data_IF_252771879476
#
_entry.id   IF_252771879476
#
_cell.length_a   1.000
_cell.length_b   1.000
_cell.length_c   1.000
_cell.angle_alpha   90.00
_cell.angle_beta   90.00
_cell.angle_gamma   90.00
#
_symmetry.space_group_name_H-M   'P 1'
#
loop_
_entity.id
_entity.type
_entity.pdbx_description
1 polymer ?
#
# COMPACT_ATOMS: atom_id res chain seq x y z
N UNK A 1 25.71 -43.82 21.29
CA UNK A 1 25.09 -44.69 20.61
C UNK A 1 23.90 -45.08 19.83
N UNK A 2 23.75 -45.19 18.76
CA UNK A 2 22.31 -44.94 17.62
C UNK A 2 21.87 -46.46 17.66
N UNK A 3 20.68 -46.38 18.23
CA UNK A 3 19.71 -47.28 17.57
C UNK A 3 19.36 -47.11 16.30
N UNK A 4 19.45 -48.24 15.58
CA UNK A 4 19.32 -48.22 14.15
C UNK A 4 17.30 -48.70 14.39
N UNK A 5 16.95 -47.73 14.34
CA UNK A 5 15.50 -48.06 13.90
C UNK A 5 15.01 -49.17 12.62
N UNK A 6 14.62 -50.00 13.61
CA UNK A 6 14.15 -51.01 12.46
C UNK A 6 13.52 -50.75 11.31
N UNK A 7 13.59 -51.12 10.12
CA UNK A 7 12.26 -50.83 8.86
C UNK A 7 11.13 -52.06 8.95
N UNK A 8 10.65 -51.69 10.58
CA UNK A 8 9.58 -52.67 10.43
C UNK A 8 8.79 -52.37 9.04
N UNK A 9 8.28 -53.93 9.14
CA UNK A 9 7.42 -53.57 7.57
C UNK A 9 6.23 -53.03 7.76
N UNK A 10 6.27 -52.24 6.99
CA UNK A 10 4.77 -51.37 6.56
C UNK A 10 3.61 -52.61 6.16
N UNK A 11 2.59 -52.06 7.40
CA UNK A 11 1.23 -53.05 7.24
C UNK A 11 1.02 -53.24 5.85
N UNK A 12 0.58 -54.79 5.50
CA UNK A 12 0.42 -54.85 4.03
C UNK A 12 -0.67 -54.15 3.68
N UNK A 13 -2.33 -54.00 4.21
CA UNK A 13 -2.66 -53.34 3.88
C UNK A 13 -2.44 -51.81 3.88
N UNK A 14 -2.31 -50.89 4.45
CA UNK A 14 -1.45 -49.59 4.19
C UNK A 14 -0.82 -49.86 3.06
N UNK A 15 0.29 -50.81 2.62
CA UNK A 15 1.23 -50.90 1.47
C UNK A 15 0.50 -50.86 0.23
N UNK A 16 -0.57 -51.61 0.47
CA UNK A 16 -1.77 -51.71 -0.87
C UNK A 16 -2.26 -50.23 -1.52
N UNK A 17 -2.70 -49.64 -0.11
CA UNK A 17 -3.13 -48.21 -0.06
C UNK A 17 -2.44 -46.95 -1.36
N UNK A 18 -1.00 -47.32 -0.86
CA UNK A 18 0.24 -46.54 -1.30
C UNK A 18 -0.09 -46.74 -3.16
N UNK A 19 -1.18 -47.29 -3.65
CA UNK A 19 -1.04 -47.51 -5.04
C UNK A 19 -2.05 -46.66 -5.70
N UNK A 20 -2.80 -45.89 -5.00
CA UNK A 20 -3.78 -44.78 -4.62
C UNK A 20 -3.41 -44.24 -5.89
N UNK A 21 -4.03 -43.74 -6.86
CA UNK A 21 -3.52 -42.47 -7.58
C UNK A 21 -4.27 -40.86 -6.54
N UNK A 22 -3.74 -40.18 -6.04
CA UNK A 22 -3.79 -38.87 -5.80
C UNK A 22 -3.60 -37.73 -7.25
N UNK A 23 -4.60 -36.88 -6.71
CA UNK A 23 -4.45 -35.78 -7.60
C UNK A 23 -3.20 -34.77 -8.08
N UNK A 24 -2.32 -34.39 -8.51
CA UNK A 24 -1.23 -33.57 -8.17
C UNK A 24 -2.09 -32.28 -9.09
N UNK A 25 -1.45 -31.12 -7.97
CA UNK A 25 -2.00 -29.98 -8.41
C UNK A 25 -1.05 -28.89 -8.46
N UNK A 26 -1.45 -27.85 -8.83
CA UNK A 26 -0.37 -26.27 -8.92
C UNK A 26 -1.06 -25.70 -8.36
N UNK A 27 -0.49 -24.21 -7.47
CA UNK A 27 -0.24 -23.67 -6.39
C UNK A 27 -1.90 -22.91 -6.66
N UNK A 28 -2.85 -23.08 -7.86
CA UNK A 28 -3.56 -22.15 -8.17
C UNK A 28 -5.16 -23.33 -7.88
N UNK A 29 -4.46 -24.82 -7.70
CA UNK A 29 -5.61 -25.68 -7.71
C UNK A 29 -6.18 -26.79 -9.05
N UNK A 30 -5.04 -26.22 -10.16
CA UNK A 30 -5.08 -26.26 -11.71
C UNK A 30 -4.15 -28.23 -11.37
N UNK A 31 -5.13 -28.97 -11.98
CA UNK A 31 -4.76 -30.56 -12.32
C UNK A 31 -3.44 -30.57 -13.07
N UNK A 32 -2.25 -31.19 -12.62
CA UNK A 32 -1.29 -31.26 -13.51
C UNK A 32 -1.30 -33.04 -14.13
N UNK A 33 -2.18 -33.77 -12.87
CA UNK A 33 -1.94 -35.01 -13.79
C UNK A 33 -1.89 -36.30 -12.34
N UNK A 34 -2.85 -37.38 -12.53
CA UNK A 34 -2.50 -38.37 -11.68
C UNK A 34 -0.76 -38.63 -10.70
N UNK A 35 -0.99 -38.79 -9.82
CA UNK A 35 0.68 -39.71 -9.10
C UNK A 35 0.35 -40.08 -7.94
N UNK A 36 0.63 -41.18 -7.77
CA UNK A 36 0.80 -42.56 -6.60
C UNK A 36 0.78 -41.63 -5.19
N UNK A 37 -0.15 -42.61 -4.15
CA UNK A 37 0.34 -41.57 -2.69
C UNK A 37 1.75 -42.09 -2.11
N UNK A 38 2.08 -43.15 -2.76
CA UNK A 38 4.06 -43.62 -2.48
C UNK A 38 4.44 -41.64 -3.18
N UNK A 39 4.33 -41.79 -3.69
CA UNK A 39 5.24 -40.96 -4.48
C UNK A 39 5.24 -39.99 -4.26
N UNK A 40 3.61 -39.18 -4.16
CA UNK A 40 3.83 -37.54 -3.52
C UNK A 40 3.60 -38.10 -2.12
N UNK A 41 4.37 -38.63 -1.14
CA UNK A 41 4.21 -38.48 0.06
C UNK A 41 5.94 -39.21 0.32
N UNK A 42 6.55 -39.42 -0.57
CA UNK A 42 7.72 -39.45 -0.80
C UNK A 42 9.17 -37.98 -1.11
N UNK A 43 7.90 -37.61 -1.79
CA UNK A 43 8.61 -36.60 -2.42
C UNK A 43 7.62 -35.15 -2.37
N UNK A 44 8.45 -33.55 -2.27
CA UNK A 44 7.30 -33.01 -1.81
C UNK A 44 6.52 -32.10 -2.87
N UNK A 45 5.69 -33.22 -3.51
CA UNK A 45 4.94 -33.05 -4.52
C UNK A 45 3.56 -32.17 -4.16
N UNK A 46 2.92 -31.25 -5.10
CA UNK A 46 1.47 -31.00 -4.53
C UNK A 46 0.79 -31.51 -4.70
N UNK A 47 -0.65 -32.40 -3.82
CA UNK A 47 -1.70 -32.50 -4.21
C UNK A 47 -2.77 -32.37 -3.45
N UNK A 48 -3.87 -32.75 -4.30
CA UNK A 48 -5.25 -32.22 -3.37
C UNK A 48 -5.61 -33.15 -2.19
N UNK A 49 -5.68 -32.85 -1.41
CA UNK A 49 -6.68 -33.42 -0.09
C UNK A 49 -7.25 -32.83 0.57
N UNK A 50 -8.20 -33.62 1.44
CA UNK A 50 -9.16 -32.33 2.59
C UNK A 50 -8.69 -33.20 3.92
N UNK A 51 -9.51 -32.09 5.08
CA UNK A 51 -9.89 -32.38 5.96
C UNK A 51 -11.31 -31.81 6.69
N UNK A 52 -12.09 -32.85 7.03
CA UNK A 52 -13.18 -32.90 7.48
C UNK A 52 -13.05 -32.70 9.09
N UNK A 53 -14.05 -31.93 9.36
CA UNK A 53 -14.30 -31.31 11.19
C UNK A 53 -15.81 -31.54 11.41
N UNK A 54 -16.42 -32.47 12.22
CA UNK A 54 -17.69 -33.31 12.44
C UNK A 54 -17.81 -32.56 13.82
N UNK A 55 -18.77 -31.63 14.27
CA UNK A 55 -19.60 -31.25 14.92
C UNK A 55 -20.32 -31.82 15.43
N UNK A 56 -20.94 -32.16 17.00
CA UNK A 56 -22.21 -32.69 17.31
C UNK A 56 -23.54 -31.68 17.40
N UNK A 57 -24.69 -32.20 18.04
CA UNK A 57 -25.87 -31.02 18.02
C UNK A 57 -25.32 -30.71 19.44
N UNK A 58 -24.36 -30.96 20.49
CA UNK A 58 -23.97 -30.09 21.87
C UNK A 58 -22.43 -29.05 21.44
N UNK A 59 -22.33 -28.83 19.90
CA UNK A 59 -21.54 -28.45 19.02
C UNK A 59 -19.79 -29.10 19.98
N UNK A 60 -19.43 -30.10 20.09
CA UNK A 60 -18.13 -30.97 20.72
C UNK A 60 -17.65 -31.33 19.23
N UNK A 61 -16.55 -31.01 18.96
CA UNK A 61 -15.69 -31.93 17.80
C UNK A 61 -15.02 -33.10 18.05
N UNK A 62 -15.09 -34.08 16.65
CA UNK A 62 -14.78 -34.98 16.72
C UNK A 62 -13.52 -35.05 16.65
N UNK A 63 -12.83 -35.76 17.22
CA UNK A 63 -11.30 -35.77 17.13
C UNK A 63 -11.09 -37.68 16.62
N UNK A 64 -10.05 -38.18 15.89
CA UNK A 64 -9.56 -39.11 15.84
C UNK A 64 -7.85 -39.35 16.27
N UNK A 65 -7.57 -40.36 17.12
CA UNK A 65 -6.53 -40.90 17.31
C UNK A 65 -6.21 -41.29 15.86
N UNK A 66 -5.02 -41.13 15.06
CA UNK A 66 -4.31 -42.41 13.83
C UNK A 66 -3.88 -43.80 14.54
N UNK A 67 -4.30 -44.41 14.00
CA UNK A 67 -3.55 -46.09 14.71
C UNK A 67 -2.31 -45.98 14.14
N UNK A 68 -1.61 -47.24 14.95
CA UNK A 68 -0.07 -47.26 14.96
C UNK A 68 0.39 -47.88 13.75
N UNK A 69 -0.87 -48.04 12.59
CA UNK A 69 -0.45 -48.54 11.45
C UNK A 69 -0.22 -47.85 10.16
N UNK A 70 -0.76 -46.41 10.68
CA UNK A 70 -0.59 -45.32 9.99
C UNK A 70 1.04 -45.33 9.10
N UNK A 71 1.28 -45.34 8.18
CA UNK A 71 2.44 -45.06 6.99
C UNK A 71 3.17 -43.21 8.27
N UNK A 72 2.12 -42.27 7.59
CA UNK A 72 2.44 -41.40 7.94
C UNK A 72 1.84 -40.44 9.25
N UNK A 73 2.63 -39.82 10.32
CA UNK A 73 2.18 -39.61 11.88
C UNK A 73 1.46 -40.89 12.48
N UNK A 74 1.71 -41.71 12.50
CA UNK A 74 1.01 -42.96 13.51
C UNK A 74 0.65 -41.79 14.90
N UNK A 75 -0.65 -42.83 15.53
CA UNK A 75 -0.61 -42.37 16.77
C UNK A 75 -0.89 -40.76 17.12
N UNK A 76 -0.68 -39.75 16.31
CA UNK A 76 -1.30 -38.77 16.46
C UNK A 76 -2.35 -38.23 16.22
N UNK A 77 -3.24 -37.33 17.31
CA UNK A 77 -4.22 -36.98 17.07
C UNK A 77 -4.82 -35.68 16.30
N UNK A 78 -5.44 -35.21 15.56
CA UNK A 78 -5.98 -35.11 14.46
C UNK A 78 -7.97 -34.84 14.14
N UNK A 79 -8.10 -33.92 13.25
CA UNK A 79 -9.64 -33.40 13.30
C UNK A 79 -9.97 -35.17 12.86
N UNK A 80 -12.03 -35.07 12.80
CA UNK A 80 -12.41 -35.89 12.22
C UNK A 80 -12.16 -37.23 11.32
N UNK A 81 -11.72 -36.64 9.87
CA UNK A 81 -11.16 -37.90 8.60
C UNK A 81 -10.19 -36.84 7.69
N UNK A 82 -8.91 -37.27 7.68
CA UNK A 82 -8.02 -36.48 6.31
C UNK A 82 -8.03 -37.63 5.45
N UNK A 83 -7.45 -37.46 4.13
CA UNK A 83 -7.36 -37.94 2.88
C UNK A 83 -7.46 -37.16 2.04
N UNK A 84 -6.92 -37.82 0.64
CA UNK A 84 -7.18 -37.34 -0.66
C UNK A 84 -8.57 -38.28 -1.43
N UNK A 85 -8.55 -36.94 -2.50
CA UNK A 85 -9.45 -37.35 -3.45
C UNK A 85 -9.20 -37.96 -4.37
N UNK A 86 -9.30 -38.98 -5.12
CA UNK A 86 -8.69 -39.92 -6.14
C UNK A 86 -8.75 -39.46 -7.53
N UNK A 87 -7.39 -39.24 -8.49
CA UNK A 87 -7.36 -39.46 -9.80
C UNK A 87 -8.63 -39.77 -10.62
N UNK A 88 -9.65 -38.99 -11.15
CA UNK A 88 -10.27 -39.87 -12.68
C UNK A 88 -11.43 -40.46 -12.28
N UNK A 89 -12.09 -40.37 -10.67
CA UNK A 89 -13.16 -40.20 -9.98
C UNK A 89 -14.11 -39.41 -9.15
N UNK A 90 -12.92 -38.47 -8.59
CA UNK A 90 -13.31 -37.50 -7.59
C UNK A 90 -12.55 -36.24 -8.17
N UNK A 91 -12.21 -36.29 -9.09
CA UNK A 91 -11.48 -34.34 -9.29
C UNK A 91 -11.79 -33.11 -9.70
N UNK A 92 -13.27 -33.66 -9.75
CA UNK A 92 -13.81 -32.38 -9.63
C UNK A 92 -13.96 -31.63 -8.17
N UNK A 93 -13.13 -30.53 -8.11
CA UNK A 93 -12.82 -29.66 -6.95
C UNK A 93 -13.87 -29.92 -6.00
N UNK A 94 -14.65 -28.91 -5.81
CA UNK A 94 -15.63 -29.00 -4.29
C UNK A 94 -16.58 -29.91 -4.49
N UNK A 95 -16.76 -30.93 -5.46
CA UNK A 95 -17.67 -31.98 -5.61
C UNK A 95 -16.87 -32.96 -5.25
N UNK A 96 -16.05 -33.02 -6.08
CA UNK A 96 -15.02 -34.56 -5.48
C UNK A 96 -14.25 -34.72 -4.16
N UNK A 97 -13.51 -33.18 -3.26
CA UNK A 97 -13.27 -33.77 -2.58
C UNK A 97 -15.14 -34.21 -1.44
N UNK A 98 -15.67 -33.83 -1.42
CA UNK A 98 -17.22 -33.74 -0.42
C UNK A 98 -17.50 -35.35 -0.65
N UNK A 99 -17.29 -36.01 -2.11
CA UNK A 99 -17.59 -37.70 -2.59
C UNK A 99 -16.52 -37.98 -1.87
N UNK A 100 -15.13 -37.98 -1.81
CA UNK A 100 -14.04 -38.55 -1.27
C UNK A 100 -14.03 -38.75 -0.07
N UNK A 101 -14.67 -37.58 0.43
CA UNK A 101 -14.49 -37.35 1.93
C UNK A 101 -15.64 -38.35 2.56
N UNK A 102 -17.21 -38.18 2.10
CA UNK A 102 -18.18 -39.39 2.36
C UNK A 102 -17.45 -41.25 2.21
N UNK A 103 -16.86 -41.46 1.18
CA UNK A 103 -16.64 -42.37 1.09
C UNK A 103 -15.21 -42.81 2.05
N UNK A 104 -14.19 -41.52 2.48
CA UNK A 104 -13.36 -42.07 3.65
C UNK A 104 -13.88 -41.79 5.17
N UNK A 105 -14.71 -40.82 5.61
CA UNK A 105 -15.77 -41.37 6.79
C UNK A 105 -16.50 -42.28 7.19
N UNK A 106 -16.90 -43.31 6.03
CA UNK A 106 -17.44 -44.41 5.68
C UNK A 106 -16.36 -45.60 6.22
N UNK A 107 -14.95 -45.42 5.51
CA UNK A 107 -14.18 -46.41 5.63
C UNK A 107 -13.18 -46.41 7.19
N UNK A 108 -13.29 -44.96 7.33
CA UNK A 108 -12.14 -45.00 8.50
C UNK A 108 -12.85 -44.74 9.89
N UNK A 109 -14.13 -44.49 9.93
CA UNK A 109 -15.01 -44.21 10.81
C UNK A 109 -16.26 -44.94 10.96
N UNK A 110 -16.42 -45.69 9.91
CA UNK A 110 -18.22 -46.79 9.65
C UNK A 110 -19.01 -45.58 9.84
N UNK A 111 -18.68 -43.95 9.51
CA UNK A 111 -19.83 -43.07 8.81
C UNK A 111 -20.73 -43.15 7.52
N UNK A 112 -21.56 -43.79 7.68
CA UNK A 112 -22.28 -43.21 6.02
C UNK A 112 -23.83 -42.49 6.05
N UNK A 113 -24.06 -41.94 7.58
CA UNK A 113 -25.15 -40.99 7.64
C UNK A 113 -24.94 -39.32 7.11
N UNK A 114 -23.70 -39.21 6.71
CA UNK A 114 -23.39 -38.00 6.20
C UNK A 114 -23.36 -37.61 5.11
N UNK A 115 -24.05 -37.09 3.90
CA UNK A 115 -24.22 -36.65 2.83
C UNK A 115 -23.44 -35.42 2.27
N UNK A 116 -23.26 -34.97 0.94
CA UNK A 116 -22.10 -34.24 0.42
C UNK A 116 -22.90 -32.98 0.30
N UNK A 117 -24.60 -32.84 0.52
CA UNK A 117 -24.95 -31.97 1.06
C UNK A 117 -25.36 -31.48 2.40
N UNK A 118 -24.72 -32.14 3.07
CA UNK A 118 -24.10 -31.78 5.23
C UNK A 118 -23.17 -31.11 4.72
N UNK A 119 -21.99 -30.87 4.03
CA UNK A 119 -20.42 -30.58 4.07
C UNK A 119 -20.04 -29.47 3.10
N UNK A 120 -20.05 -28.37 4.71
CA UNK A 120 -19.49 -27.15 4.18
C UNK A 120 -18.45 -26.90 3.94
N UNK A 121 -17.42 -26.70 2.66
CA UNK A 121 -16.45 -25.87 2.35
C UNK A 121 -15.86 -24.94 2.78
N UNK A 122 -15.06 -25.07 3.80
CA UNK A 122 -14.42 -23.01 4.55
C UNK A 122 -13.48 -22.63 3.87
N UNK A 123 -12.73 -23.66 3.17
CA UNK A 123 -11.60 -22.92 2.21
C UNK A 123 -10.83 -24.14 1.56
N UNK A 124 -9.59 -23.46 1.18
CA UNK A 124 -8.81 -24.54 0.84
C UNK A 124 -7.13 -23.64 1.46
N UNK A 125 -6.22 -24.73 1.94
CA UNK A 125 -5.04 -24.70 2.50
C UNK A 125 -4.31 -25.06 1.76
N UNK A 126 -2.67 -24.30 1.70
CA UNK A 126 -1.64 -24.93 1.27
C UNK A 126 -0.80 -25.43 2.86
N UNK A 127 -0.08 -26.80 2.51
CA UNK A 127 0.70 -26.54 3.64
C UNK A 127 1.96 -27.31 3.07
N UNK A 128 3.18 -27.62 4.46
CA UNK A 128 3.96 -28.92 4.09
C UNK A 128 4.84 -29.10 5.52
N UNK A 129 4.63 -30.52 5.49
CA UNK A 129 4.60 -30.97 7.07
C UNK A 129 5.62 -32.75 6.66
N UNK A 130 6.76 -32.77 7.22
CA UNK A 130 7.48 -34.13 7.34
C UNK A 130 6.79 -34.71 8.24
N UNK A 131 6.61 -36.09 8.26
CA UNK A 131 6.81 -37.02 9.09
C UNK A 131 8.07 -37.66 9.53
N UNK A 132 9.08 -37.79 8.79
CA UNK A 132 9.89 -38.49 8.96
C UNK A 132 11.08 -38.00 7.93
N UNK A 133 12.38 -38.67 7.70
CA UNK A 133 13.51 -38.42 6.98
C UNK A 133 13.13 -38.84 5.57
N UNK A 134 11.66 -39.36 5.41
CA UNK A 134 11.38 -40.68 4.18
C UNK A 134 9.93 -39.84 3.96
N UNK A 135 8.96 -39.83 4.72
CA UNK A 135 7.55 -39.30 4.18
C UNK A 135 7.59 -37.75 4.83
N UNK A 136 6.78 -37.46 3.85
CA UNK A 136 6.19 -35.84 3.87
C UNK A 136 4.72 -36.07 3.56
N UNK A 137 3.66 -34.24 3.39
CA UNK A 137 2.52 -33.86 3.28
C UNK A 137 2.83 -33.01 3.04
N UNK A 138 2.33 -32.74 1.81
CA UNK A 138 2.59 -31.52 0.78
C UNK A 138 0.99 -31.11 0.19
N UNK A 139 0.60 -30.74 0.64
CA UNK A 139 -1.11 -30.76 0.24
C UNK A 139 -1.92 -29.26 0.14
N UNK A 140 -2.30 -29.25 -0.96
CA UNK A 140 -3.66 -28.18 -1.19
C UNK A 140 -5.40 -28.85 -0.39
N UNK A 141 -5.50 -28.96 0.87
CA UNK A 141 -6.14 -29.16 1.59
C UNK A 141 -7.59 -28.17 1.71
N UNK A 142 -8.47 -28.75 1.33
CA UNK A 142 -10.10 -28.39 1.72
C UNK A 142 -10.32 -28.75 2.70
N UNK A 143 -10.66 -27.55 3.83
CA UNK A 143 -11.26 -27.69 5.36
C UNK A 143 -12.79 -27.77 4.75
N UNK A 144 -13.15 -29.09 5.62
CA UNK A 144 -14.77 -29.90 5.17
C UNK A 144 -15.56 -29.59 6.65
N UNK A 145 -16.75 -29.10 7.07
CA UNK A 145 -17.34 -28.63 7.95
C UNK A 145 -18.43 -29.60 8.13
N UNK A 146 -18.84 -30.50 9.07
CA UNK A 146 -20.47 -30.85 9.09
C UNK A 146 -20.66 -30.68 10.34
N UNK A 147 -22.17 -30.15 10.55
CA UNK A 147 -22.64 -29.62 11.64
C UNK A 147 -23.96 -30.54 12.29
N UNK A 148 -24.36 -30.81 13.32
CA UNK A 148 -25.63 -31.38 13.98
C UNK A 148 -25.32 -33.08 13.93
N UNK A 149 -24.12 -33.55 13.86
CA UNK A 149 -24.18 -34.87 13.90
C UNK A 149 -24.58 -35.62 14.66
N UNK A 150 -25.66 -36.00 15.04
CA UNK A 150 -25.94 -37.33 15.91
C UNK A 150 -26.13 -38.65 15.34
N UNK A 151 -25.59 -39.49 15.03
CA UNK A 151 -25.42 -40.99 14.80
C UNK A 151 -24.17 -41.82 14.91
N UNK A 152 -24.79 -42.75 15.16
CA UNK A 152 -23.60 -44.34 16.21
C UNK A 152 -22.60 -44.56 14.94
N UNK A 153 -21.42 -44.70 15.12
CA UNK A 153 -20.55 -45.26 13.98
C UNK A 153 -19.77 -45.90 14.88
N UNK A 154 -18.70 -46.74 13.65
CA UNK A 154 -17.96 -47.95 14.56
C UNK A 154 -16.24 -47.69 13.39
N UNK A 155 -15.10 -46.68 14.32
CA UNK A 155 -13.95 -46.92 14.19
C UNK A 155 -13.30 -48.46 12.95
N UNK A 156 -12.63 -47.82 12.19
CA UNK A 156 -11.75 -48.95 11.73
C UNK A 156 -10.49 -48.82 12.52
N UNK A 157 -10.33 -49.39 13.34
CA UNK A 157 -8.99 -50.15 14.31
C UNK A 157 -7.67 -49.74 13.28
N UNK A 158 -7.80 -50.39 12.02
CA UNK A 158 -6.48 -50.37 10.86
C UNK A 158 -6.51 -48.77 10.69
N UNK A 159 -7.46 -47.97 11.13
CA UNK A 159 -7.14 -46.81 10.74
C UNK A 159 -7.49 -45.65 11.97
N UNK A 160 -8.18 -45.59 12.60
CA UNK A 160 -8.10 -45.45 14.05
C UNK A 160 -8.25 -45.69 15.29
N UNK A 161 -6.84 -45.76 16.35
CA UNK A 161 -6.72 -46.17 17.60
C UNK A 161 -8.40 -45.53 18.92
N UNK A 162 -8.44 -44.57 18.99
CA UNK A 162 -9.16 -43.86 19.75
C UNK A 162 -9.71 -42.74 18.69
N UNK A 163 -11.01 -42.36 19.31
CA UNK A 163 -11.73 -41.32 18.47
C UNK A 163 -12.55 -40.56 20.03
N UNK A 164 -12.67 -39.02 19.99
CA UNK A 164 -13.21 -38.10 21.49
C UNK A 164 -13.57 -36.86 21.11
N UNK A 165 -14.94 -36.50 21.56
CA UNK A 165 -15.56 -35.60 21.23
C UNK A 165 -15.12 -34.58 22.79
N UNK A 166 -14.78 -33.36 21.80
CA UNK A 166 -14.02 -32.44 22.78
C UNK A 166 -14.86 -30.98 22.44
N UNK A 167 -14.62 -30.36 23.66
CA UNK A 167 -15.29 -28.71 23.28
C UNK A 167 -14.32 -27.64 23.43
N UNK A 168 -14.35 -26.64 22.97
CA UNK A 168 -13.01 -25.73 22.93
C UNK A 168 -12.23 -25.57 23.54
N UNK A 169 -12.79 -25.84 24.93
CA UNK A 169 -11.89 -25.41 26.76
C UNK A 169 -11.31 -27.04 26.58
N UNK A 170 -11.77 -27.98 26.28
CA UNK A 170 -11.03 -29.27 26.55
C UNK A 170 -10.15 -29.84 25.22
N UNK A 171 -10.21 -29.38 24.56
CA UNK A 171 -9.07 -29.04 23.25
C UNK A 171 -8.16 -28.26 23.61
N UNK A 172 -8.67 -26.77 24.31
CA UNK A 172 -7.60 -25.96 24.72
C UNK A 172 -6.67 -26.73 25.49
N UNK A 173 -7.07 -26.98 26.62
CA UNK A 173 -6.34 -27.81 27.58
C UNK A 173 -5.32 -28.99 27.22
N UNK A 174 -5.72 -29.75 26.49
CA UNK A 174 -4.83 -31.17 25.44
C UNK A 174 -3.76 -30.50 24.55
N UNK A 175 -3.87 -29.05 23.82
CA UNK A 175 -3.47 -28.54 23.74
C UNK A 175 -2.03 -27.97 24.47
N UNK A 176 -2.15 -27.17 25.12
CA UNK A 176 -1.54 -26.95 26.47
C UNK A 176 -0.99 -27.39 27.31
N UNK A 177 -1.67 -28.91 27.50
CA UNK A 177 -1.11 -29.88 28.72
C UNK A 177 0.09 -30.39 27.89
N UNK A 178 0.31 -30.29 26.64
CA UNK A 178 1.25 -31.29 25.97
C UNK A 178 1.36 -32.40 26.39
N UNK A 179 0.84 -33.40 26.52
CA UNK A 179 0.86 -34.97 27.04
C UNK A 179 0.45 -35.47 25.60
N UNK A 180 -0.36 -35.31 24.87
CA UNK A 180 -0.36 -35.59 23.37
C UNK A 180 0.04 -34.95 22.11
N UNK A 181 -0.09 -36.03 21.15
CA UNK A 181 0.70 -35.20 19.57
C UNK A 181 0.00 -34.75 18.92
N UNK A 182 -0.27 -33.37 18.22
CA UNK A 182 -0.88 -33.52 17.57
C UNK A 182 -0.55 -33.20 15.92
N UNK A 183 -1.51 -33.59 15.12
CA UNK A 183 -0.83 -33.71 13.49
C UNK A 183 -0.62 -32.56 13.24
N UNK A 184 0.29 -31.95 12.22
CA UNK A 184 0.70 -30.75 12.07
C UNK A 184 -0.18 -29.33 11.08
N UNK A 185 -1.21 -30.08 10.75
CA UNK A 185 -1.87 -29.71 10.43
C UNK A 185 -3.42 -29.07 10.90
N UNK A 186 -3.53 -30.00 11.40
CA UNK A 186 -4.35 -29.88 12.87
C UNK A 186 -4.25 -28.58 13.47
N UNK A 187 -2.89 -28.74 13.88
CA UNK A 187 -2.22 -27.56 15.05
C UNK A 187 -1.86 -25.81 13.88
N UNK A 188 -2.16 -26.12 12.69
CA UNK A 188 -2.14 -24.97 12.00
C UNK A 188 -3.80 -24.52 12.27
N UNK A 189 -4.64 -24.97 11.98
CA UNK A 189 -5.89 -24.98 12.11
C UNK A 189 -6.35 -24.40 13.23
N UNK A 190 -5.68 -24.95 14.41
CA UNK A 190 -5.59 -24.39 15.78
C UNK A 190 -4.82 -23.20 16.24
N UNK A 191 -3.92 -22.86 15.65
CA UNK A 191 -2.60 -21.47 16.07
C UNK A 191 -3.16 -20.27 15.39
N UNK A 192 -3.89 -20.77 14.02
CA UNK A 192 -4.36 -19.92 13.71
C UNK A 192 -5.85 -19.10 13.63
N UNK A 193 -6.58 -19.54 14.73
CA UNK A 193 -7.65 -19.12 15.12
C UNK A 193 -8.56 -19.36 14.15
N UNK A 194 -8.77 -20.45 12.89
CA UNK A 194 -9.86 -21.06 12.00
C UNK A 194 -10.80 -21.96 13.15
N UNK A 195 -10.55 -22.60 13.78
CA UNK A 195 -11.19 -23.64 14.47
C UNK A 195 -11.92 -23.23 15.21
N UNK A 196 -11.23 -21.77 16.28
CA UNK A 196 -12.13 -20.94 17.19
C UNK A 196 -13.44 -20.06 16.80
N UNK A 197 -12.80 -19.90 15.14
CA UNK A 197 -13.79 -19.25 14.53
C UNK A 197 -15.32 -19.63 14.29
N UNK A 198 -14.54 -20.84 13.31
CA UNK A 198 -15.32 -21.73 12.72
C UNK A 198 -16.84 -22.61 13.88
N UNK A 199 -15.96 -22.93 15.22
CA UNK A 199 -16.82 -22.93 16.49
C UNK A 199 -18.12 -21.87 16.97
N UNK A 200 -17.25 -20.92 16.73
CA UNK A 200 -17.90 -19.64 17.34
C UNK A 200 -19.43 -19.51 16.55
N UNK A 201 -19.29 -19.97 14.79
CA UNK A 201 -20.25 -19.51 14.15
C UNK A 201 -20.83 -20.69 13.12
N UNK A 202 -20.63 -21.55 14.25
CA UNK A 202 -21.47 -23.39 13.56
C UNK A 202 -22.80 -22.90 12.70
N UNK A 203 -23.84 -22.12 13.32
CA UNK A 203 -25.07 -21.42 12.56
C UNK A 203 -24.70 -20.79 11.49
N UNK A 204 -23.55 -20.42 11.38
CA UNK A 204 -23.47 -19.40 10.00
C UNK A 204 -22.21 -19.37 9.67
N UNK A 205 -22.13 -20.39 9.25
CA UNK A 205 -20.28 -20.61 8.34
C UNK A 205 -20.12 -20.11 7.13
N UNK A 206 -21.35 -19.40 6.32
CA UNK A 206 -21.40 -19.13 5.59
C UNK A 206 -20.69 -17.54 5.62
N UNK A 207 -20.65 -16.76 6.68
CA UNK A 207 -19.84 -15.34 6.99
C UNK A 207 -18.86 -16.00 7.50
N UNK A 208 -17.88 -16.76 7.91
CA UNK A 208 -16.50 -16.97 7.83
C UNK A 208 -16.09 -17.80 7.09
N UNK A 209 -16.49 -17.99 6.23
CA UNK A 209 -15.95 -18.78 4.92
C UNK A 209 -14.93 -18.13 4.42
N UNK A 210 -13.79 -18.66 4.07
CA UNK A 210 -12.82 -17.91 3.20
C UNK A 210 -12.91 -17.87 1.62
N UNK A 211 -12.66 -16.92 0.72
CA UNK A 211 -12.96 -16.42 -0.43
C UNK A 211 -12.24 -17.89 -1.02
N UNK A 212 -12.56 -18.62 -2.12
CA UNK A 212 -11.89 -19.24 -3.16
C UNK A 212 -10.90 -18.71 -3.35
N UNK A 213 -10.50 -17.60 -3.40
CA UNK A 213 -9.46 -16.86 -4.43
C UNK A 213 -8.05 -17.65 -3.26
N UNK A 214 -7.18 -17.69 -3.36
CA UNK A 214 -6.03 -18.44 -2.43
C UNK A 214 -4.90 -17.12 -2.45
N UNK A 215 -4.97 -16.38 -1.24
CA UNK A 215 -4.01 -15.05 -0.99
C UNK A 215 -2.76 -15.36 -1.34
N UNK A 216 -2.71 -15.26 -2.32
CA UNK A 216 -0.90 -15.16 -3.39
C UNK A 216 -0.08 -14.25 -2.40
N UNK A 217 1.29 -14.22 -2.17
CA UNK A 217 2.09 -13.22 -1.80
C UNK A 217 1.98 -11.84 -2.80
N UNK A 218 1.79 -12.12 -3.96
CA UNK A 218 1.42 -11.60 -4.86
C UNK A 218 0.35 -9.92 -4.32
N UNK A 219 -0.84 -10.68 -3.89
CA UNK A 219 -2.11 -10.27 -3.66
C UNK A 219 -1.59 -9.36 -2.47
N UNK A 220 -1.04 -9.67 -1.36
CA UNK A 220 -0.76 -9.11 -0.29
C UNK A 220 0.11 -7.90 -0.58
N UNK A 221 1.23 -8.48 -1.40
CA UNK A 221 1.99 -6.98 -2.05
C UNK A 221 1.47 -6.04 -2.78
N UNK A 222 0.63 -6.34 -3.53
CA UNK A 222 -0.17 -5.58 -4.47
C UNK A 222 -1.20 -4.42 -3.00
N UNK A 223 -1.98 -5.15 -2.35
CA UNK A 223 -2.41 -4.45 -1.14
C UNK A 223 -1.61 -3.34 -0.31
N UNK A 224 0.03 -3.71 -0.12
CA UNK A 224 0.86 -2.83 0.49
C UNK A 224 1.43 -1.79 -0.33
N UNK A 225 1.58 -2.55 -1.74
CA UNK A 225 1.67 -0.97 -3.09
C UNK A 225 0.00 0.58 -3.04
N UNK A 226 -0.64 -0.64 -3.20
CA UNK A 226 -1.89 0.06 -3.35
C UNK A 226 -2.25 1.17 -2.08
N UNK A 227 -1.81 0.72 -1.09
CA UNK A 227 -2.18 1.23 0.26
C UNK A 227 -1.41 2.51 0.22
N UNK A 228 0.18 2.27 0.29
CA UNK A 228 1.37 2.94 0.32
C UNK A 228 1.30 4.25 -0.95
N UNK A 229 0.77 3.79 -2.06
CA UNK A 229 0.46 4.74 -3.17
C UNK A 229 -0.34 5.77 -2.70
N UNK A 230 -1.66 5.61 -2.40
CA UNK A 230 -2.84 5.93 -1.43
C UNK A 230 -2.06 7.34 -0.24
N UNK A 231 -1.51 6.71 0.88
CA UNK A 231 -1.19 7.46 1.58
C UNK A 231 -0.04 8.94 0.80
N UNK A 232 0.33 8.33 0.19
CA UNK A 232 1.77 9.26 -0.19
C UNK A 232 0.96 10.34 -1.48
N UNK A 233 -0.19 10.03 -1.98
CA UNK A 233 -1.08 11.09 -2.71
C UNK A 233 -1.84 11.56 -1.80
N UNK A 234 -2.45 11.25 -0.74
CA UNK A 234 -2.49 12.53 0.75
C UNK A 234 -1.73 13.40 0.95
N UNK A 235 -0.82 12.48 1.15
CA UNK A 235 0.37 13.50 2.24
C UNK A 235 0.73 15.00 0.84
N UNK A 236 0.96 14.34 -0.55
CA UNK A 236 1.18 15.01 -1.81
C UNK A 236 -0.15 16.47 -1.76
N UNK A 237 -0.93 15.69 -1.39
CA UNK A 237 -2.39 16.86 -1.46
C UNK A 237 -2.40 17.46 -0.49
N UNK A 238 -2.08 16.95 0.99
CA UNK A 238 -2.37 18.21 1.93
C UNK A 238 -0.93 19.03 1.93
N UNK A 239 0.24 18.59 1.87
CA UNK A 239 1.38 19.63 1.18
C UNK A 239 0.94 20.49 0.10
N UNK A 240 0.30 20.28 -1.03
CA UNK A 240 -0.08 21.54 -1.74
C UNK A 240 -1.65 22.27 -1.04
N UNK A 241 -2.54 21.83 -0.53
CA UNK A 241 -3.33 22.35 0.18
C UNK A 241 -2.80 23.61 1.08
N UNK A 242 -1.18 23.62 1.76
CA UNK A 242 -1.09 24.07 2.68
C UNK A 242 -0.28 25.39 1.67
N UNK A 243 0.27 25.26 0.37
CA UNK A 243 0.76 26.61 0.14
C UNK A 243 0.28 27.52 -0.58
N UNK A 244 -1.78 26.97 -0.23
CA UNK A 244 -2.78 27.92 -0.41
C UNK A 244 -2.57 29.16 0.82
N UNK A 245 -1.99 28.86 1.81
CA UNK A 245 -2.14 29.57 2.88
C UNK A 245 -0.97 30.53 3.15
N UNK A 246 -0.03 30.25 1.84
CA UNK A 246 1.34 30.69 2.21
C UNK A 246 1.29 31.95 2.56
N UNK A 247 2.42 33.06 2.97
CA UNK A 247 2.27 34.43 2.83
C UNK A 247 3.16 34.88 1.87
N UNK A 248 2.30 35.91 1.26
CA UNK A 248 2.40 36.02 -0.30
C UNK A 248 3.20 37.48 -0.65
N UNK A 249 2.71 38.51 0.40
CA UNK A 249 3.42 40.24 0.76
C UNK A 249 3.97 40.00 2.16
N UNK A 250 4.75 40.98 1.63
CA UNK A 250 6.07 41.58 2.42
C UNK A 250 6.10 43.10 2.52
N UNK A 251 6.12 43.56 4.15
CA UNK A 251 6.39 44.76 3.58
C UNK A 251 7.65 45.31 3.65
N UNK A 252 7.79 46.25 2.40
CA UNK A 252 8.48 46.87 1.50
C UNK A 252 8.94 48.38 1.87
N UNK A 253 10.18 48.66 2.02
CA UNK A 253 10.69 49.68 2.29
C UNK A 253 11.27 50.69 1.14
N UNK A 254 10.78 51.48 0.03
CA UNK A 254 11.54 52.01 -0.56
C UNK A 254 11.69 53.40 -0.74
N UNK A 255 12.81 53.68 -1.75
CA UNK A 255 13.28 55.40 -1.22
C UNK A 255 13.86 55.41 -2.76
N UNK A 256 13.59 56.73 -3.02
CA UNK A 256 14.53 57.17 -4.35
C UNK A 256 14.50 59.07 -3.99
N UNK A 257 16.29 59.42 -4.39
CA UNK A 257 16.58 60.31 -4.66
C UNK A 257 17.43 60.85 -5.67
N UNK A 258 17.65 61.81 -5.94
CA UNK A 258 17.94 62.70 -7.00
C UNK A 258 17.83 62.62 -8.60
N UNK A 259 16.06 62.49 -8.86
CA UNK A 259 15.43 62.60 -10.03
C UNK A 259 16.21 63.30 -10.94
N UNK A 260 16.95 62.64 -12.71
CA UNK A 260 17.45 63.32 -13.02
C UNK A 260 17.06 63.46 -14.18
N UNK A 261 16.44 63.86 -15.65
CA UNK A 261 15.84 63.67 -16.62
C UNK A 261 16.64 64.48 -17.64
N UNK A 262 16.50 63.57 -18.91
CA UNK A 262 17.48 63.91 -20.06
C UNK A 262 16.44 63.52 -21.30
N UNK A 263 16.20 64.92 -22.11
CA UNK A 263 15.45 64.24 -23.42
C UNK A 263 16.53 63.90 -24.51
N UNK A 264 16.37 62.61 -24.98
CA UNK A 264 17.08 61.90 -26.11
C UNK A 264 16.61 61.80 -27.62
N UNK A 265 17.09 61.98 -28.34
CA UNK A 265 16.54 61.82 -29.68
C UNK A 265 16.47 60.75 -30.12
N UNK A 266 15.19 60.24 -30.52
CA UNK A 266 14.88 59.06 -30.69
C UNK A 266 14.22 58.36 -31.91
N UNK A 267 14.43 57.46 -32.68
CA UNK A 267 14.10 57.68 -34.48
C UNK A 267 13.26 56.49 -34.29
N UNK A 268 12.66 55.77 -33.58
CA UNK A 268 12.03 54.83 -34.13
C UNK A 268 10.10 55.42 -33.22
N UNK A 269 10.19 56.39 -32.28
CA UNK A 269 9.00 57.00 -32.24
C UNK A 269 8.70 58.33 -33.09
N UNK A 270 7.22 58.02 -32.84
CA UNK A 270 6.17 59.38 -33.51
C UNK A 270 6.74 60.53 -33.55
N UNK A 271 6.95 61.09 -31.95
CA UNK A 271 7.91 62.06 -31.28
C UNK A 271 9.26 62.71 -31.67
N UNK A 272 9.74 61.69 -32.44
CA UNK A 272 11.33 61.97 -32.41
C UNK A 272 12.36 62.31 -31.14
N UNK A 273 11.62 62.12 -29.99
CA UNK A 273 11.81 62.33 -28.90
C UNK A 273 11.74 61.22 -27.42
N UNK A 274 12.71 60.96 -26.60
CA UNK A 274 12.36 60.56 -25.35
C UNK A 274 13.15 60.61 -24.03
N UNK A 275 12.54 60.22 -23.13
CA UNK A 275 12.83 61.12 -21.55
C UNK A 275 13.77 60.14 -21.17
N UNK A 276 14.94 60.29 -20.53
CA UNK A 276 15.44 59.29 -20.00
C UNK A 276 15.90 59.80 -18.53
N UNK A 277 15.42 58.66 -17.79
CA UNK A 277 15.80 59.33 -16.29
C UNK A 277 16.57 58.19 -15.35
N UNK A 278 16.53 59.18 -14.68
CA UNK A 278 18.25 58.62 -13.71
C UNK A 278 18.12 59.24 -12.40
N UNK A 279 17.80 57.93 -11.87
CA UNK A 279 17.28 57.71 -10.08
C UNK A 279 18.16 57.27 -9.38
N UNK A 280 18.27 57.78 -8.40
CA UNK A 280 19.46 56.75 -7.05
C UNK A 280 18.17 55.92 -5.79
N UNK A 281 18.11 55.11 -6.22
CA UNK A 281 17.16 54.09 -5.26
C UNK A 281 17.52 53.26 -4.31
N UNK A 282 17.36 53.24 -3.20
CA UNK A 282 17.43 52.56 -2.01
C UNK A 282 15.95 51.39 -1.56
N UNK A 283 16.20 50.13 -1.62
CA UNK A 283 15.25 48.89 -1.73
C UNK A 283 15.66 47.83 -0.20
N UNK A 284 14.65 47.78 1.05
CA UNK A 284 14.56 47.41 1.60
C UNK A 284 13.57 46.28 1.85
N UNK A 285 13.64 45.08 2.53
CA UNK A 285 12.68 44.08 2.32
C UNK A 285 13.26 42.58 3.20
N UNK A 286 12.73 41.81 3.51
CA UNK A 286 12.86 40.74 4.53
C UNK A 286 12.04 40.12 3.72
N UNK A 287 12.15 39.21 3.09
CA UNK A 287 11.74 38.55 2.42
C UNK A 287 11.53 36.95 2.43
N UNK A 288 12.20 36.66 4.24
CA UNK A 288 12.00 35.12 4.82
C UNK A 288 11.06 34.98 4.52
N UNK A 289 9.87 35.63 5.38
CA UNK A 289 8.14 34.86 5.68
C UNK A 289 7.52 34.23 4.19
N UNK A 290 8.41 34.60 2.94
CA UNK A 290 7.83 34.71 1.89
C UNK A 290 8.65 32.85 1.57
N UNK A 291 9.60 32.52 2.13
CA UNK A 291 10.34 30.99 1.42
C UNK A 291 9.75 29.84 2.74
N UNK A 292 8.77 29.14 2.01
CA UNK A 292 8.27 27.57 2.44
C UNK A 292 8.55 26.72 1.99
N UNK A 293 8.38 25.57 2.39
CA UNK A 293 8.64 24.50 1.51
C UNK A 293 9.21 24.10 0.20
N UNK A 294 8.06 24.60 -0.55
CA UNK A 294 8.31 24.79 -2.05
C UNK A 294 8.56 25.69 -2.97
N UNK A 295 9.09 26.89 -1.53
CA UNK A 295 9.41 28.51 -2.86
C UNK A 295 11.38 27.91 -3.17
N UNK A 296 11.30 27.54 -4.13
CA UNK A 296 12.87 27.07 -4.93
C UNK A 296 13.83 29.10 -4.93
N UNK A 297 13.23 29.89 -5.53
CA UNK A 297 13.87 31.07 -5.19
C UNK A 297 12.40 32.44 -5.55
N UNK A 298 13.00 33.32 -5.57
CA UNK A 298 11.92 34.42 -5.81
C UNK A 298 12.68 35.34 -6.88
N UNK A 299 12.20 35.85 -8.17
CA UNK A 299 12.33 36.45 -8.96
C UNK A 299 12.22 38.27 -8.76
N UNK A 300 12.88 38.90 -7.95
CA UNK A 300 12.50 40.03 -7.70
C UNK A 300 12.87 41.27 -8.42
N UNK A 301 11.62 42.26 -8.82
CA UNK A 301 11.98 43.49 -9.59
C UNK A 301 11.31 44.72 -9.22
N UNK A 302 12.08 45.99 -9.45
CA UNK A 302 11.41 46.82 -9.12
C UNK A 302 11.01 47.38 -10.41
N UNK A 303 9.62 48.21 -10.35
CA UNK A 303 8.98 48.56 -11.39
C UNK A 303 8.35 50.36 -11.09
N UNK A 304 8.37 51.15 -12.14
CA UNK A 304 8.18 52.48 -12.12
C UNK A 304 6.96 52.24 -12.83
N UNK A 305 5.55 52.79 -12.51
CA UNK A 305 4.28 53.05 -12.61
C UNK A 305 3.91 54.16 -12.90
N UNK A 306 3.69 54.42 -13.95
CA UNK A 306 2.80 55.85 -14.00
C UNK A 306 1.74 56.23 -15.50
N UNK A 307 1.27 56.85 -15.30
CA UNK A 307 0.02 57.14 -16.25
C UNK A 307 0.70 58.48 -17.27
N UNK A 308 -0.11 58.14 -18.54
CA UNK A 308 0.47 59.24 -19.90
C UNK A 308 -0.86 59.48 -20.23
N UNK A 309 -1.09 60.19 -20.91
CA UNK A 309 -2.42 60.58 -22.06
C UNK A 309 -2.86 59.70 -23.06
N UNK A 310 -1.63 58.93 -23.73
CA UNK A 310 -2.19 57.50 -24.41
C UNK A 310 -2.20 56.71 -23.75
N UNK A 311 -1.69 56.17 -22.26
CA UNK A 311 -1.56 55.24 -21.82
C UNK A 311 -1.99 54.93 -20.44
N UNK A 312 -3.12 53.95 -20.17
CA UNK A 312 -3.51 54.29 -18.59
C UNK A 312 -2.31 53.77 -17.42
N UNK A 313 -1.94 52.84 -18.04
CA UNK A 313 -0.82 52.42 -17.26
C UNK A 313 0.64 52.08 -17.93
N UNK A 314 1.66 52.69 -17.86
CA UNK A 314 3.18 52.50 -18.02
C UNK A 314 3.65 51.82 -17.32
N UNK A 315 4.66 50.06 -17.14
CA UNK A 315 5.47 50.11 -16.56
C UNK A 315 6.90 49.98 -16.99
N UNK A 316 7.67 50.23 -16.17
CA UNK A 316 9.42 50.36 -16.39
C UNK A 316 10.00 49.32 -15.60
N UNK A 317 10.64 48.09 -15.67
CA UNK A 317 11.52 47.46 -14.37
C UNK A 317 12.65 48.74 -14.27
N UNK A 318 13.12 48.93 -13.24
CA UNK A 318 14.34 49.58 -13.31
C UNK A 318 15.41 48.57 -12.83
N UNK A 319 15.17 47.70 -12.06
CA UNK A 319 16.09 46.59 -11.34
C UNK A 319 15.39 45.45 -11.01
N UNK A 320 16.26 44.39 -10.94
CA UNK A 320 15.78 42.88 -10.48
C UNK A 320 16.97 41.88 -9.81
N UNK A 321 16.71 41.37 -9.14
CA UNK A 321 17.44 40.24 -8.19
C UNK A 321 16.67 39.23 -8.21
N UNK A 322 17.59 38.09 -8.07
CA UNK A 322 17.35 36.19 -7.62
C UNK A 322 17.55 35.98 -6.75
N UNK A 323 16.80 36.06 -5.62
CA UNK A 323 16.95 35.53 -4.54
C UNK A 323 16.86 34.20 -4.37
N UNK A 324 17.80 32.95 -4.28
CA UNK A 324 17.26 31.54 -3.96
C UNK A 324 17.27 31.22 -2.61
N UNK A 325 16.54 30.20 -2.20
CA UNK A 325 16.49 30.09 -1.14
C UNK A 325 17.66 29.96 0.11
N UNK A 326 18.90 29.33 -0.50
CA UNK A 326 20.40 28.85 0.43
C UNK A 326 21.02 30.51 0.82
N UNK A 327 20.60 31.75 -0.45
CA UNK A 327 20.90 33.00 -0.08
C UNK A 327 20.74 34.02 0.99
N UNK A 328 21.19 35.06 1.74
CA UNK A 328 20.46 36.06 2.08
C UNK A 328 18.99 36.11 1.65
N UNK A 329 17.94 36.23 2.37
CA UNK A 329 16.63 36.26 2.01
C UNK A 329 16.41 37.97 2.56
N UNK A 330 16.88 38.68 3.32
CA UNK A 330 16.89 39.68 3.35
C UNK A 330 17.34 40.84 2.06
N UNK A 331 16.98 41.86 1.87
CA UNK A 331 17.42 42.83 0.20
C UNK A 331 17.41 44.03 1.35
N UNK A 332 19.05 44.59 1.01
CA UNK A 332 19.08 46.15 1.53
C UNK A 332 20.42 46.71 0.58
N UNK A 333 19.66 47.00 -0.34
CA UNK A 333 20.30 47.88 -1.42
C UNK A 333 20.03 49.30 -1.20
N UNK A 334 21.11 50.30 -1.29
CA UNK A 334 21.57 51.55 -0.52
C UNK A 334 22.34 52.69 -2.02
N UNK A 335 21.94 53.26 -2.54
CA UNK A 335 22.09 54.35 -3.03
C UNK A 335 22.24 53.90 -4.50
N UNK A 336 21.64 52.92 -5.06
CA UNK A 336 21.82 52.11 -6.13
C UNK A 336 21.53 52.90 -7.52
N UNK A 337 21.76 52.65 -8.26
CA UNK A 337 21.08 53.09 -9.80
C UNK A 337 20.44 52.14 -10.70
N UNK A 338 19.53 52.66 -11.45
CA UNK A 338 18.51 51.92 -12.60
C UNK A 338 19.24 51.09 -13.25
N UNK A 339 19.14 49.50 -12.96
CA UNK A 339 20.12 48.45 -14.10
C UNK A 339 19.33 47.90 -15.37
N UNK A 340 18.42 49.05 -15.93
CA UNK A 340 17.80 49.09 -17.06
C UNK A 340 17.39 50.52 -17.02
N UNK A 341 17.82 51.06 -18.29
CA UNK A 341 17.48 52.47 -18.77
C UNK A 341 15.79 52.97 -18.38
N UNK A 342 15.32 53.76 -17.25
CA UNK A 342 14.09 54.63 -17.45
C UNK A 342 13.70 55.38 -18.28
N UNK A 343 13.18 54.55 -19.54
CA UNK A 343 13.09 55.69 -20.94
C UNK A 343 11.50 55.71 -20.97
N UNK A 344 10.82 56.59 -21.01
CA UNK A 344 9.96 57.00 -21.56
C UNK A 344 9.55 57.55 -23.19
N UNK A 345 8.49 57.24 -24.07
CA UNK A 345 8.41 57.59 -25.50
C UNK A 345 7.86 58.91 -25.37
N UNK A 346 8.10 59.81 -25.55
CA UNK A 346 7.88 60.93 -25.77
C UNK A 346 8.30 61.65 -24.66
N UNK A 347 8.08 63.21 -24.16
CA UNK A 347 8.02 63.77 -23.14
C UNK A 347 7.15 64.15 -21.78
N UNK A 348 7.23 62.63 -20.76
CA UNK A 348 5.58 62.51 -20.15
C UNK A 348 6.51 62.54 -18.80
N UNK A 349 7.76 62.44 -18.76
CA UNK A 349 8.55 62.24 -17.23
C UNK A 349 8.45 63.71 -16.84
N UNK A 350 8.85 64.51 -17.38
CA UNK A 350 9.14 65.78 -17.41
C UNK A 350 7.85 66.53 -16.46
N UNK A 351 8.51 67.19 -15.22
CA UNK A 351 7.15 67.60 -14.23
C UNK A 351 6.38 66.49 -13.78
N UNK A 352 6.85 65.18 -13.81
CA UNK A 352 5.76 64.32 -13.56
C UNK A 352 5.22 63.77 -12.13
N UNK A 353 4.34 64.31 -11.62
CA UNK A 353 4.30 64.07 -9.78
C UNK A 353 4.02 63.18 -9.64
N UNK A 354 3.79 61.57 -10.03
CA UNK A 354 3.16 60.36 -9.92
C UNK A 354 3.73 59.45 -10.33
N UNK A 355 4.81 59.18 -10.25
CA UNK A 355 5.67 57.39 -10.70
C UNK A 355 5.81 56.88 -9.37
N UNK A 356 4.83 55.73 -9.36
CA UNK A 356 4.79 55.17 -8.29
C UNK A 356 5.88 53.75 -8.37
N UNK A 357 6.86 54.19 -7.84
CA UNK A 357 7.71 52.56 -6.92
C UNK A 357 7.25 51.72 -6.83
N UNK A 358 7.01 50.12 -6.77
CA UNK A 358 6.47 49.24 -6.76
C UNK A 358 7.49 48.21 -6.56
N UNK A 359 8.08 47.44 -5.54
CA UNK A 359 8.91 45.81 -5.91
C UNK A 359 8.15 44.74 -6.30
N UNK A 360 8.06 44.48 -6.90
CA UNK A 360 7.11 42.60 -7.04
C UNK A 360 8.17 41.51 -7.42
N UNK A 361 7.95 40.29 -7.41
CA UNK A 361 8.45 39.26 -7.65
C UNK A 361 7.36 38.19 -8.11
N UNK A 362 8.19 37.44 -8.67
CA UNK A 362 7.93 35.93 -8.94
C UNK A 362 8.28 34.87 -8.17
N UNK A 363 7.55 34.39 -7.65
CA UNK A 363 7.50 32.85 -6.92
C UNK A 363 7.87 32.10 -7.66
N UNK A 364 8.61 31.63 -7.29
CA UNK A 364 9.50 29.87 -8.28
C UNK A 364 9.57 29.02 -7.16
N UNK A 365 8.53 27.97 -7.48
CA UNK A 365 8.04 26.90 -6.89
C UNK A 365 9.16 25.29 -7.19
N UNK A 366 9.39 24.61 -6.65
CA UNK A 366 10.06 23.18 -6.52
C UNK A 366 9.01 22.46 -7.73
N UNK A 367 7.70 22.50 -7.61
CA UNK A 367 6.91 22.05 -8.47
C UNK A 367 5.72 22.70 -8.13
N UNK A 368 4.61 22.94 -9.08
CA UNK A 368 3.59 24.00 -9.10
C UNK A 368 3.82 25.10 -10.29
N UNK A 369 2.52 26.01 -10.14
CA UNK A 369 2.80 27.24 -10.80
C UNK A 369 3.71 28.42 -10.32
N UNK A 370 3.93 29.16 -11.29
CA UNK A 370 4.50 30.35 -10.98
C UNK A 370 3.47 31.40 -10.63
N UNK A 371 3.77 31.88 -9.38
CA UNK A 371 3.05 33.04 -8.87
C UNK A 371 3.53 34.57 -8.99
N UNK A 372 2.60 35.54 -9.47
CA UNK A 372 3.23 36.96 -9.06
C UNK A 372 2.91 37.57 -7.66
N UNK A 373 3.47 38.50 -7.26
CA UNK A 373 2.95 38.66 -6.01
C UNK A 373 4.20 40.23 -5.77
N UNK A 374 3.74 41.25 -4.85
CA UNK A 374 3.97 42.46 -4.70
C UNK A 374 4.29 42.73 -3.25
N UNK A 375 5.08 43.61 -3.02
CA UNK A 375 5.16 44.35 -1.64
C UNK A 375 4.15 45.32 -0.96
N UNK A 376 3.92 44.94 0.44
CA UNK A 376 3.36 45.72 1.19
C UNK A 376 3.94 47.47 1.20
N UNK A 377 3.96 48.26 0.19
CA UNK A 377 4.79 49.85 0.56
C UNK A 377 5.25 50.17 -1.34
N UNK A 378 5.29 51.81 -1.20
CA UNK A 378 5.16 51.95 -2.33
C UNK A 378 6.06 53.69 -2.14
N UNK A 379 6.79 54.10 -3.31
CA UNK A 379 6.99 55.34 -3.41
C UNK A 379 6.60 56.09 -4.20
N UNK A 380 6.76 57.63 -4.23
CA UNK A 380 5.86 58.42 -5.07
C UNK A 380 7.12 58.88 -5.28
N UNK A 381 8.10 58.78 -6.51
CA UNK A 381 8.82 59.76 -7.35
C UNK A 381 8.26 60.94 -8.14
N UNK A 382 8.83 61.95 -7.87
CA UNK A 382 8.57 63.43 -8.70
C UNK A 382 9.56 63.46 -9.74
N UNK A 383 9.56 63.72 -10.57
CA UNK A 383 10.38 64.57 -11.52
C UNK A 383 10.48 65.86 -11.95
N UNK A 384 11.82 66.76 -11.96
CA UNK A 384 12.27 67.84 -12.04
C UNK A 384 11.44 68.93 -13.29
N UNK A 385 11.08 69.71 -13.60
CA UNK A 385 10.36 70.49 -14.68
C UNK A 385 11.19 70.94 -15.04
N UNK A 386 12.67 70.80 -15.15
CA UNK A 386 13.50 71.01 -15.84
C UNK A 386 14.82 70.04 -16.70
N UNK A 387 15.59 69.93 -17.75
CA UNK A 387 16.25 68.91 -18.28
C UNK A 387 17.39 68.94 -17.75
N UNK A 388 17.99 68.24 -17.52
CA UNK A 388 19.47 68.11 -16.87
C UNK A 388 20.60 68.35 -18.20
N UNK A 389 21.12 69.52 -18.14
CA UNK A 389 22.61 69.75 -19.59
C UNK A 389 23.73 68.69 -18.88
N UNK A 390 24.68 68.12 -19.70
CA UNK A 390 25.37 66.98 -19.20
C UNK A 390 25.54 65.36 -19.35
N UNK A 391 26.42 64.58 -19.46
CA UNK A 391 26.44 63.33 -19.02
C UNK A 391 25.72 62.94 -17.58
N UNK A 392 25.42 61.86 -17.53
CA UNK A 392 24.21 61.58 -16.22
C UNK A 392 25.65 61.28 -15.46
#
# INVERSE_FOLDING_TARGET
MSTAVSTDSVDPIQEQYLTENCIQVDRNDGIIGPVSKRECHMNPLLHRAFSVFIFDKERRMLLQKRSSTKITFPLVWTNSCCSHPLFGIEQNGVDGVKIAAKRKLLHELGIDTVNVGDMEVMGRFIYLARSDSIWVEHELDYAIIVTNFDATFKPNPEEVSEVRFVTPDELSEMFIGGKELFSPWFSLFYKFHWLKTWWEKLDDLKSVRESDDMHSIWSRGNTIFAFTLTVLSAVTLMAFLTSMFAVKSVKVEISAANPRIRSMSDYTNEEGKSDLAMVSLNIHADMSPIFNWNVKQLFIFLVAEYSTMKNVINQVVLWDKIVKRPDSQVILEESIHPKYYFLDDGSNLLSHQNVTLILKWNIVPNAGRLEDSQGDGQFILKFPSNYVSGRF
#
